data_IF_395273702421
#
_entry.id   IF_395273702421
#
_cell.length_a   1.000
_cell.length_b   1.000
_cell.length_c   1.000
_cell.angle_alpha   90.00
_cell.angle_beta   90.00
_cell.angle_gamma   90.00
#
_symmetry.space_group_name_H-M   'P 1'
#
loop_
_entity.id
_entity.type
_entity.pdbx_description
1 polymer ?
#
# COMPACT_ATOMS: atom_id res chain seq x y z
N UNK A 1 -38.72 42.08 -30.19
CA UNK A 1 -37.94 42.98 -29.55
C UNK A 1 -37.57 42.80 -28.18
N UNK A 2 -36.73 41.85 -27.75
CA UNK A 2 -35.90 41.40 -26.54
C UNK A 2 -35.68 42.44 -25.54
N UNK A 3 -35.51 42.89 -24.73
CA UNK A 3 -34.87 43.26 -23.88
C UNK A 3 -33.77 42.73 -22.91
N UNK A 4 -32.94 42.84 -22.98
CA UNK A 4 -32.42 41.94 -21.89
C UNK A 4 -32.28 41.97 -20.82
N UNK A 5 -32.12 41.58 -19.70
CA UNK A 5 -32.56 41.18 -18.51
C UNK A 5 -31.40 41.21 -17.84
N UNK A 6 -30.02 42.19 -17.44
CA UNK A 6 -29.28 42.22 -17.05
C UNK A 6 -29.63 41.88 -15.36
N UNK A 7 -28.93 40.49 -14.95
CA UNK A 7 -29.41 39.78 -13.20
C UNK A 7 -27.70 40.19 -12.81
N UNK A 8 -28.23 41.33 -11.68
CA UNK A 8 -27.20 41.63 -10.78
C UNK A 8 -26.53 40.40 -10.14
N UNK A 9 -25.05 40.11 -10.49
CA UNK A 9 -24.27 39.58 -9.33
C UNK A 9 -23.87 39.74 -8.48
N UNK A 10 -25.14 39.36 -7.33
CA UNK A 10 -24.86 39.69 -5.92
C UNK A 10 -23.33 39.10 -5.08
N UNK A 11 -22.62 40.07 -5.10
CA UNK A 11 -20.98 39.95 -4.48
C UNK A 11 -20.55 38.55 -3.66
N UNK A 12 -20.34 37.74 -3.66
CA UNK A 12 -19.49 36.43 -2.99
C UNK A 12 -18.68 37.55 -1.78
N UNK A 13 -19.40 37.43 -0.49
CA UNK A 13 -18.77 37.79 0.26
C UNK A 13 -17.26 37.09 0.85
N UNK A 14 -16.09 37.68 0.83
CA UNK A 14 -14.62 37.10 1.36
C UNK A 14 -14.69 36.04 1.82
N UNK A 15 -14.69 34.96 1.57
CA UNK A 15 -14.84 33.46 2.37
C UNK A 15 -13.32 33.97 3.45
N UNK A 16 -13.50 34.36 4.17
CA UNK A 16 -12.56 34.67 5.35
C UNK A 16 -11.85 33.11 5.70
N UNK A 17 -10.32 33.26 5.17
CA UNK A 17 -9.83 32.37 5.68
C UNK A 17 -10.00 31.18 7.05
N UNK A 18 -10.84 29.75 6.76
CA UNK A 18 -10.71 29.09 8.23
C UNK A 18 -9.54 28.91 8.94
N UNK A 19 -8.74 29.76 9.37
CA UNK A 19 -7.87 28.90 10.28
C UNK A 19 -7.78 27.80 10.56
N UNK A 20 -7.71 26.87 10.14
CA UNK A 20 -7.61 25.46 10.42
C UNK A 20 -6.88 25.36 11.43
N UNK A 21 -6.39 25.59 12.99
CA UNK A 21 -5.83 25.18 13.76
C UNK A 21 -4.70 23.89 13.66
N UNK A 22 -3.74 23.94 12.57
CA UNK A 22 -3.14 23.28 12.27
C UNK A 22 -1.85 23.02 14.27
N UNK A 23 -2.83 22.16 14.79
CA UNK A 23 -1.96 22.00 16.19
C UNK A 23 -0.65 21.41 15.37
N UNK A 24 0.76 22.41 15.58
CA UNK A 24 1.82 22.25 15.25
C UNK A 24 2.40 20.67 16.63
N UNK A 25 2.00 19.55 15.80
CA UNK A 25 2.48 18.27 16.37
C UNK A 25 3.98 18.42 16.55
N UNK A 26 4.30 18.65 18.00
CA UNK A 26 5.43 19.23 18.63
C UNK A 26 6.35 18.02 18.16
N UNK A 27 8.08 18.66 17.40
CA UNK A 27 8.61 17.22 16.71
C UNK A 27 9.52 16.67 17.88
N UNK A 28 9.32 16.64 19.09
CA UNK A 28 10.05 15.94 20.06
C UNK A 28 10.02 14.11 20.42
N UNK A 29 9.14 13.69 19.24
CA UNK A 29 8.73 12.53 19.35
C UNK A 29 9.56 11.48 18.33
N UNK A 30 10.02 12.13 17.19
CA UNK A 30 10.60 11.68 16.25
C UNK A 30 11.98 10.86 16.31
N UNK A 31 12.76 11.45 17.32
CA UNK A 31 13.86 10.95 17.89
C UNK A 31 14.21 9.70 18.36
N UNK A 32 12.76 9.82 19.33
CA UNK A 32 12.37 8.50 20.34
C UNK A 32 12.41 7.04 19.49
N UNK A 33 11.73 7.16 18.59
CA UNK A 33 10.93 6.12 17.35
C UNK A 33 11.90 5.54 16.70
N UNK A 34 13.11 5.80 16.65
CA UNK A 34 14.60 5.76 15.73
C UNK A 34 15.25 4.26 16.49
N UNK A 35 14.47 4.51 17.73
CA UNK A 35 15.72 3.03 18.92
C UNK A 35 14.77 1.81 18.73
N UNK A 36 15.73 1.23 18.33
CA UNK A 36 15.17 -0.18 18.75
C UNK A 36 14.62 -1.19 17.33
N UNK A 37 14.73 -0.83 16.25
CA UNK A 37 14.52 -2.06 15.14
C UNK A 37 15.53 -2.37 15.17
N UNK A 38 16.92 -2.70 15.37
CA UNK A 38 17.73 -3.48 15.73
C UNK A 38 17.81 -4.94 16.32
N UNK A 39 17.10 -4.42 17.86
CA UNK A 39 16.73 -5.47 18.59
C UNK A 39 15.33 -6.28 18.60
N UNK A 40 14.55 -5.93 17.49
CA UNK A 40 13.24 -6.72 17.52
C UNK A 40 13.94 -8.36 17.31
N UNK A 41 13.46 -9.54 17.53
CA UNK A 41 14.11 -10.85 17.35
C UNK A 41 14.12 -11.17 15.79
N UNK A 42 14.56 -11.77 15.01
CA UNK A 42 14.90 -12.39 13.51
C UNK A 42 13.47 -13.19 13.36
N UNK A 43 12.64 -13.64 14.34
CA UNK A 43 11.53 -14.42 14.00
C UNK A 43 10.41 -13.48 14.32
N UNK A 44 10.26 -12.42 14.85
CA UNK A 44 9.56 -11.59 14.80
C UNK A 44 9.36 -10.62 13.25
N UNK A 45 10.14 -10.65 13.10
CA UNK A 45 11.01 -9.26 11.52
C UNK A 45 9.99 -10.62 10.10
N UNK A 46 10.37 -12.27 10.37
CA UNK A 46 10.15 -12.93 9.78
C UNK A 46 8.57 -13.07 9.56
N UNK A 47 8.39 -13.48 10.69
CA UNK A 47 6.59 -13.53 10.99
C UNK A 47 6.05 -12.11 10.06
N UNK A 48 6.45 -10.67 10.21
CA UNK A 48 5.54 -9.42 10.12
C UNK A 48 5.68 -9.57 8.76
N UNK A 49 6.83 -10.28 7.77
CA UNK A 49 7.18 -10.41 6.86
C UNK A 49 5.84 -11.17 5.65
N UNK A 50 6.08 -12.42 6.45
CA UNK A 50 5.16 -13.32 6.19
C UNK A 50 3.53 -13.22 6.07
N UNK A 51 3.08 -12.55 6.95
CA UNK A 51 1.82 -12.18 7.38
C UNK A 51 2.06 -10.65 5.99
N UNK A 52 2.85 -9.86 5.77
CA UNK A 52 2.93 -9.02 4.78
C UNK A 52 2.10 -9.47 3.71
N UNK A 53 3.46 -10.81 3.22
CA UNK A 53 3.18 -11.35 1.80
C UNK A 53 2.29 -11.97 1.87
N UNK A 54 1.51 -13.02 2.34
CA UNK A 54 0.02 -13.25 2.45
C UNK A 54 -0.66 -12.77 2.51
N UNK A 55 -1.00 -11.26 3.32
CA UNK A 55 -2.38 -11.13 2.53
C UNK A 55 -2.07 -9.79 1.47
N UNK A 56 -0.66 -9.31 1.13
CA UNK A 56 -0.86 -9.26 -0.38
C UNK A 56 -0.92 -9.91 -1.46
N UNK A 57 -0.69 -11.49 -1.11
CA UNK A 57 -1.09 -12.49 -2.26
C UNK A 57 -2.37 -12.27 -2.06
N UNK A 58 -3.58 -12.89 -1.10
CA UNK A 58 -5.00 -12.89 -0.46
C UNK A 58 -5.47 -11.60 -1.48
N UNK A 59 -4.92 -10.34 -0.90
CA UNK A 59 -5.42 -8.96 -1.93
C UNK A 59 -5.10 -8.86 -3.14
N UNK A 60 -4.36 -9.49 -3.77
CA UNK A 60 -3.86 -9.33 -5.33
C UNK A 60 -4.13 -10.35 -5.82
N UNK A 61 -4.65 -11.50 -5.85
CA UNK A 61 -5.16 -12.78 -6.65
C UNK A 61 -6.48 -12.77 -6.39
N UNK A 62 -7.13 -12.52 -5.27
CA UNK A 62 -8.77 -12.26 -4.81
C UNK A 62 -9.07 -11.01 -5.21
N UNK A 63 -8.17 -10.10 -5.52
CA UNK A 63 -8.88 -8.42 -6.27
C UNK A 63 -8.85 -8.48 -7.63
N UNK A 64 -7.66 -9.25 -8.05
CA UNK A 64 -7.49 -9.95 -9.73
C UNK A 64 -8.74 -11.05 -10.22
N UNK A 65 -9.26 -12.03 -9.19
CA UNK A 65 -9.77 -12.75 -10.07
C UNK A 65 -11.18 -12.33 -10.15
N UNK A 66 -11.54 -11.42 -9.10
CA UNK A 66 -12.89 -10.69 -8.59
C UNK A 66 -13.07 -9.95 -9.84
N UNK A 67 -12.30 -8.99 -10.09
CA UNK A 67 -12.17 -8.33 -11.68
C UNK A 67 -11.96 -9.34 -12.65
N UNK A 68 -11.49 -10.05 -12.97
CA UNK A 68 -11.43 -10.67 -14.02
C UNK A 68 -12.81 -11.07 -14.35
N UNK A 69 -13.31 -11.84 -13.17
CA UNK A 69 -14.61 -12.67 -13.16
C UNK A 69 -15.91 -11.28 -13.60
N UNK A 70 -15.93 -10.59 -12.51
CA UNK A 70 -17.16 -10.08 -11.83
C UNK A 70 -17.09 -8.66 -13.39
N UNK A 71 -16.35 -8.30 -13.67
CA UNK A 71 -16.37 -7.49 -14.72
C UNK A 71 -16.75 -7.73 -15.98
N UNK A 72 -16.23 -8.36 -16.29
CA UNK A 72 -17.13 -9.14 -18.33
C UNK A 72 -18.87 -10.03 -17.65
N UNK A 73 -18.90 -10.27 -16.50
CA UNK A 73 -20.09 -10.91 -15.56
C UNK A 73 -21.02 -9.43 -15.61
N UNK A 74 -20.98 -8.49 -15.58
CA UNK A 74 -21.34 -7.03 -15.50
C UNK A 74 -21.98 -6.80 -16.82
N UNK A 75 -20.90 -6.87 -17.38
CA UNK A 75 -21.49 -6.40 -18.93
C UNK A 75 -22.25 -7.82 -19.36
N UNK A 76 -21.81 -8.42 -19.27
CA UNK A 76 -22.82 -9.45 -19.95
C UNK A 76 -23.88 -9.90 -19.68
N UNK A 77 -24.47 -9.17 -17.79
CA UNK A 77 -26.15 -9.05 -17.57
C UNK A 77 -26.69 -7.63 -17.74
N UNK A 78 -25.98 -6.52 -18.49
CA UNK A 78 -26.01 -5.42 -18.52
C UNK A 78 -27.86 -5.66 -18.90
N UNK A 79 -28.15 -6.29 -20.11
CA UNK A 79 -29.32 -6.36 -20.60
C UNK A 79 -30.45 -7.22 -20.05
N UNK A 80 -30.01 -7.81 -18.72
CA UNK A 80 -31.03 -7.86 -17.54
C UNK A 80 -31.83 -6.91 -16.73
N UNK A 81 -32.51 -6.23 -17.40
CA UNK A 81 -32.99 -5.00 -16.73
C UNK A 81 -32.20 -4.06 -15.60
N UNK A 82 -30.86 -4.12 -15.82
CA UNK A 82 -29.76 -3.33 -14.56
C UNK A 82 -29.29 -4.00 -13.74
N UNK A 83 -29.24 -5.68 -13.77
CA UNK A 83 -28.59 -6.54 -12.80
C UNK A 83 -27.33 -6.50 -12.89
N UNK A 84 -26.89 -5.83 -13.90
CA UNK A 84 -25.25 -5.60 -14.56
C UNK A 84 -24.64 -4.98 -13.81
N UNK A 85 -25.67 -3.49 -13.85
CA UNK A 85 -25.20 -2.58 -13.11
C UNK A 85 -25.07 -2.63 -11.40
N UNK A 86 -26.35 -3.98 -10.79
CA UNK A 86 -26.18 -3.94 -9.35
C UNK A 86 -24.58 -4.82 -9.07
N UNK A 87 -24.31 -5.84 -9.72
CA UNK A 87 -23.49 -6.39 -9.82
C UNK A 87 -22.11 -6.15 -9.84
N UNK A 88 -21.69 -4.71 -10.67
CA UNK A 88 -20.59 -3.90 -10.99
C UNK A 88 -20.24 -3.11 -9.99
N UNK A 89 -21.46 -2.50 -9.52
CA UNK A 89 -21.16 -1.74 -8.18
C UNK A 89 -21.13 -2.53 -6.68
N UNK A 90 -21.48 -3.81 -6.74
CA UNK A 90 -21.35 -4.48 -5.61
C UNK A 90 -19.00 -4.77 -5.69
N UNK A 91 -18.95 -4.79 -6.82
CA UNK A 91 -17.72 -5.25 -7.19
C UNK A 91 -16.80 -4.37 -6.97
N UNK A 92 -17.26 -3.30 -7.13
CA UNK A 92 -16.42 -1.70 -6.74
C UNK A 92 -16.79 -1.61 -5.53
N UNK A 93 -17.25 -1.98 -4.42
CA UNK A 93 -17.58 -1.31 -2.96
C UNK A 93 -16.51 -2.23 -2.53
N UNK A 94 -16.54 -3.59 -2.97
CA UNK A 94 -15.52 -4.85 -2.42
C UNK A 94 -13.88 -4.37 -3.01
N UNK A 95 -14.00 -4.12 -4.28
CA UNK A 95 -12.65 -3.53 -4.39
C UNK A 95 -12.04 -2.06 -3.45
N UNK A 96 -13.30 -1.04 -3.44
CA UNK A 96 -12.59 0.07 -2.35
C UNK A 96 -12.37 -0.90 -0.95
N UNK A 97 -12.98 -1.65 -0.24
CA UNK A 97 -12.74 -2.09 0.73
C UNK A 97 -10.97 -2.83 0.89
N UNK A 98 -11.00 -3.54 -0.59
CA UNK A 98 -9.73 -4.19 -0.47
C UNK A 98 -8.55 -2.94 -0.75
N UNK A 99 -9.04 -2.41 -1.36
CA UNK A 99 -7.78 -0.79 -1.57
C UNK A 99 -7.45 -0.69 0.13
N UNK A 100 -8.65 -0.31 0.65
CA UNK A 100 -7.99 0.38 2.28
C UNK A 100 -7.14 -0.86 2.74
N UNK A 101 -7.66 -2.24 2.62
CA UNK A 101 -6.96 -3.04 3.51
C UNK A 101 -5.56 -2.69 3.15
N UNK A 102 -5.01 -2.70 1.38
CA UNK A 102 -4.03 -2.89 1.37
C UNK A 102 -3.26 -0.97 1.65
N UNK A 103 -3.86 -0.32 1.89
CA UNK A 103 -3.21 1.16 2.08
C UNK A 103 -2.93 0.64 3.61
N UNK A 104 -3.59 -0.04 4.60
CA UNK A 104 -3.47 -0.50 5.89
C UNK A 104 -2.22 -1.09 6.00
N UNK A 105 -1.96 -2.09 5.28
CA UNK A 105 -0.49 -3.38 5.12
C UNK A 105 0.33 -2.43 4.99
N UNK A 106 0.16 -1.34 3.84
CA UNK A 106 1.49 -0.34 3.27
C UNK A 106 1.54 0.18 4.98
N UNK A 107 0.86 1.10 5.50
CA UNK A 107 1.23 1.67 6.62
C UNK A 107 1.71 1.28 7.51
N UNK A 108 1.34 0.04 8.08
CA UNK A 108 2.07 -0.52 8.50
C UNK A 108 3.48 -1.09 8.98
N UNK A 109 4.16 -1.10 6.92
CA UNK A 109 5.58 -1.02 7.02
C UNK A 109 6.10 -0.12 6.90
N UNK A 110 5.75 1.13 6.49
CA UNK A 110 6.05 2.24 6.45
C UNK A 110 5.36 3.53 6.90
N UNK A 111 5.08 3.63 8.18
CA UNK A 111 4.59 4.80 8.76
C UNK A 111 4.80 6.30 8.40
N UNK A 112 5.82 6.64 7.49
CA UNK A 112 5.98 8.01 7.36
C UNK A 112 5.23 8.77 6.44
N UNK A 113 4.09 7.96 6.04
CA UNK A 113 2.92 8.51 4.89
C UNK A 113 1.15 8.40 5.65
N UNK A 114 1.56 9.02 6.95
CA UNK A 114 0.25 8.85 7.72
C UNK A 114 -1.22 9.86 6.99
N UNK A 115 -0.76 11.06 6.13
CA UNK A 115 -1.58 11.46 5.27
C UNK A 115 -2.61 10.77 4.26
N UNK A 116 -1.88 9.37 4.00
CA UNK A 116 -2.54 8.56 3.37
C UNK A 116 -4.19 7.91 3.61
N UNK A 117 -4.10 8.21 4.70
CA UNK A 117 -5.38 7.68 5.38
C UNK A 117 -6.70 7.92 5.59
N UNK A 118 -6.99 9.12 5.64
CA UNK A 118 -7.67 9.82 5.34
C UNK A 118 -9.02 10.40 3.91
N UNK A 119 -7.81 9.57 3.12
CA UNK A 119 -8.08 10.15 1.82
C UNK A 119 -9.18 9.11 1.27
N UNK A 120 -9.13 7.81 1.28
CA UNK A 120 -8.78 6.77 0.58
C UNK A 120 -10.58 6.07 1.07
N UNK A 121 -11.09 6.67 2.72
CA UNK A 121 -11.76 5.80 3.12
C UNK A 121 -13.43 6.74 2.70
N UNK A 122 -13.60 7.86 2.44
CA UNK A 122 -14.93 8.59 2.46
C UNK A 122 -15.32 9.01 0.65
N UNK A 123 -14.45 9.02 0.13
CA UNK A 123 -14.65 9.76 -1.21
C UNK A 123 -15.01 8.19 -2.30
N UNK A 124 -14.32 6.85 -2.04
CA UNK A 124 -14.46 5.83 -2.70
C UNK A 124 -16.03 5.16 -2.24
N UNK A 125 -16.64 5.09 -1.31
CA UNK A 125 -17.70 4.99 -0.96
C UNK A 125 -18.78 5.54 -1.46
N UNK A 126 -18.63 6.96 -1.72
CA UNK A 126 -19.40 8.08 -2.00
C UNK A 126 -19.50 7.93 -3.62
N UNK A 127 -18.62 7.67 -4.14
CA UNK A 127 -18.21 7.26 -6.16
C UNK A 127 -19.19 6.18 -6.28
N UNK A 128 -18.89 5.48 -5.27
CA UNK A 128 -19.75 4.04 -6.49
C UNK A 128 -21.26 3.89 -5.67
N UNK A 129 -21.71 5.05 -5.18
CA UNK A 129 -23.24 5.09 -4.87
C UNK A 129 -23.79 6.41 -6.06
N UNK A 130 -23.16 7.91 -5.98
CA UNK A 130 -23.95 8.49 -7.19
C UNK A 130 -23.63 8.74 -8.23
N UNK A 131 -22.58 7.85 -8.89
CA UNK A 131 -22.76 8.08 -10.61
C UNK A 131 -23.58 6.88 -10.88
N UNK A 132 -24.47 7.89 -12.22
CA UNK A 132 -25.19 6.52 -12.88
C UNK A 132 -24.38 6.35 -14.21
N UNK A 133 -23.83 7.61 -14.52
CA UNK A 133 -22.91 7.29 -16.01
C UNK A 133 -21.57 6.95 -15.61
N UNK A 134 -21.14 6.58 -16.84
CA UNK A 134 -19.48 5.68 -17.09
C UNK A 134 -18.52 6.09 -16.02
N UNK A 135 -17.47 4.85 -15.25
CA UNK A 135 -16.56 4.98 -14.49
C UNK A 135 -16.14 6.65 -14.74
N UNK A 136 -15.95 7.22 -13.85
CA UNK A 136 -15.14 8.79 -13.59
C UNK A 136 -13.93 7.99 -14.05
N UNK A 137 -12.73 8.65 -14.36
CA UNK A 137 -11.33 8.25 -14.26
C UNK A 137 -10.58 7.92 -13.39
N UNK A 138 -11.37 8.10 -12.10
CA UNK A 138 -10.89 7.53 -11.07
C UNK A 138 -11.19 6.24 -10.91
N UNK A 139 -12.34 5.45 -11.05
CA UNK A 139 -12.77 4.42 -10.90
C UNK A 139 -11.88 3.16 -11.74
N UNK A 140 -12.02 3.65 -12.93
CA UNK A 140 -10.83 2.80 -13.87
C UNK A 140 -9.90 2.60 -13.29
N UNK A 141 -8.95 3.34 -12.86
CA UNK A 141 -7.99 3.52 -12.03
C UNK A 141 -7.46 2.37 -11.44
N UNK A 142 -8.50 2.68 -10.09
CA UNK A 142 -8.50 1.50 -9.57
C UNK A 142 -9.04 -0.24 -9.55
N UNK A 143 -9.70 -0.20 -11.11
CA UNK A 143 -10.45 -1.34 -11.32
C UNK A 143 -8.72 -1.92 -12.42
N UNK A 144 -8.20 -1.21 -13.34
CA UNK A 144 -7.20 -1.45 -13.62
C UNK A 144 -5.96 -2.09 -12.86
N UNK A 145 -5.69 -1.26 -11.32
CA UNK A 145 -4.71 -1.24 -10.41
C UNK A 145 -5.02 -2.86 -10.01
N UNK A 146 -6.38 -3.28 -9.65
CA UNK A 146 -6.47 -4.76 -9.35
C UNK A 146 -6.69 -5.45 -10.19
N UNK A 147 -6.59 -5.45 -11.32
CA UNK A 147 -6.37 -6.45 -12.64
C UNK A 147 -5.33 -6.78 -12.96
N UNK A 148 -4.33 -5.93 -12.78
CA UNK A 148 -2.92 -6.18 -13.39
C UNK A 148 -2.25 -5.82 -12.66
N UNK A 149 -1.18 -4.67 -12.07
CA UNK A 149 -0.24 -4.84 -11.53
C UNK A 149 -0.55 -5.20 -9.81
N UNK A 150 -1.62 -5.37 -9.46
CA UNK A 150 -1.85 -5.68 -7.82
C UNK A 150 -2.11 -7.42 -7.88
N UNK A 151 -2.60 -7.96 -8.89
CA UNK A 151 -2.69 -8.87 -9.12
C UNK A 151 -1.79 -9.70 -9.32
N UNK A 152 -0.33 -9.23 -10.21
CA UNK A 152 1.02 -9.31 -10.62
C UNK A 152 1.94 -9.38 -9.54
N UNK A 153 1.72 -8.57 -8.24
CA UNK A 153 2.38 -8.24 -7.33
C UNK A 153 2.17 -9.34 -6.23
N UNK A 154 0.57 -9.28 -6.18
CA UNK A 154 -0.03 -10.78 -5.18
C UNK A 154 0.49 -12.17 -5.47
N UNK A 155 0.53 -12.44 -7.07
CA UNK A 155 1.23 -13.84 -7.33
C UNK A 155 2.80 -13.77 -6.92
N UNK A 156 3.19 -12.64 -7.67
CA UNK A 156 4.96 -12.77 -7.04
C UNK A 156 4.92 -12.67 -5.46
N UNK A 157 4.06 -12.35 -4.77
CA UNK A 157 4.12 -12.24 -3.14
C UNK A 157 3.75 -13.84 -2.93
N UNK A 158 2.88 -14.35 -3.52
CA UNK A 158 2.70 -15.96 -3.00
C UNK A 158 3.38 -16.83 -3.81
N UNK A 159 4.26 -16.42 -4.56
CA UNK A 159 5.65 -17.15 -5.34
C UNK A 159 6.59 -17.31 -3.87
N UNK A 160 7.31 -16.03 -3.88
CA UNK A 160 7.83 -15.52 -2.56
C UNK A 160 7.47 -16.34 -1.19
N UNK A 161 6.56 -16.39 -0.92
CA UNK A 161 6.11 -16.98 0.26
C UNK A 161 6.35 -18.65 0.22
N UNK A 162 5.55 -19.68 -0.88
CA UNK A 162 5.64 -20.66 -1.35
C UNK A 162 7.35 -21.19 -1.60
N UNK A 163 8.25 -20.29 -1.77
CA UNK A 163 9.78 -20.74 -2.45
C UNK A 163 10.61 -20.49 -1.33
N UNK A 164 9.96 -19.45 0.16
CA UNK A 164 11.17 -19.16 1.09
C UNK A 164 10.58 -20.09 2.60
N UNK A 165 9.04 -20.72 2.47
CA UNK A 165 8.66 -21.31 3.35
C UNK A 165 8.08 -22.70 3.08
N UNK A 166 7.13 -22.86 2.17
CA UNK A 166 6.40 -24.15 1.38
C UNK A 166 7.54 -24.92 1.01
N UNK A 167 8.34 -24.87 0.13
CA UNK A 167 9.27 -25.47 -0.40
C UNK A 167 10.46 -26.33 0.52
N UNK A 168 11.03 -25.52 1.60
CA UNK A 168 12.15 -26.31 2.62
C UNK A 168 11.31 -27.24 3.43
N UNK A 169 10.12 -26.57 3.64
CA UNK A 169 9.34 -27.20 4.46
C UNK A 169 8.56 -28.60 3.99
N UNK A 170 8.44 -28.36 2.61
CA UNK A 170 7.85 -29.72 2.17
C UNK A 170 9.42 -30.71 1.90
N UNK A 171 9.89 -30.20 1.79
CA UNK A 171 11.51 -30.90 1.64
C UNK A 171 11.78 -31.43 2.96
N UNK A 172 11.70 -31.65 3.61
CA UNK A 172 12.22 -31.49 5.44
C UNK A 172 10.96 -32.65 5.40
N UNK A 173 9.89 -32.14 5.35
CA UNK A 173 8.42 -33.40 5.59
C UNK A 173 8.53 -34.24 5.08
N UNK A 174 8.82 -34.43 3.78
CA UNK A 174 8.69 -35.27 2.67
C UNK A 174 10.07 -36.37 2.68
N UNK A 175 11.16 -36.25 4.02
CA UNK A 175 12.34 -36.29 4.01
C UNK A 175 13.09 -36.35 2.45
N UNK A 176 12.75 -35.92 1.49
CA UNK A 176 13.30 -35.25 0.08
C UNK A 176 12.72 -35.83 -0.91
N UNK A 177 11.63 -36.90 -0.49
CA UNK A 177 10.66 -37.67 -1.90
C UNK A 177 9.81 -36.66 -2.39
N UNK A 178 9.76 -35.71 -2.16
CA UNK A 178 8.63 -34.64 -3.04
C UNK A 178 9.29 -33.90 -3.82
N UNK A 179 8.80 -34.48 -5.35
CA UNK A 179 9.50 -33.52 -6.35
C UNK A 179 9.29 -32.03 -6.43
N UNK A 180 11.03 -31.61 -6.66
CA UNK A 180 10.86 -30.13 -7.05
C UNK A 180 10.54 -29.70 -7.74
N UNK A 181 9.08 -28.86 -7.74
CA UNK A 181 9.16 -27.86 -9.43
C UNK A 181 8.64 -28.91 -10.60
N UNK A 182 8.36 -30.51 -9.89
CA UNK A 182 8.26 -31.58 -11.21
C UNK A 182 9.25 -32.10 -12.22
N UNK A 183 10.47 -31.22 -11.50
CA UNK A 183 11.83 -31.32 -11.92
C UNK A 183 12.70 -32.76 -11.87
N UNK A 184 12.82 -32.84 -10.40
CA UNK A 184 13.60 -33.73 -9.99
C UNK A 184 12.98 -34.35 -8.11
N UNK A 185 13.72 -35.53 -8.05
CA UNK A 185 13.43 -36.14 -6.33
C UNK A 185 14.92 -35.68 -5.90
N UNK A 186 14.93 -35.89 -4.77
CA UNK A 186 16.45 -36.42 -3.97
C UNK A 186 16.90 -37.56 -4.49
N UNK A 187 16.23 -38.58 -4.46
CA UNK A 187 16.60 -40.00 -5.04
C UNK A 187 17.38 -40.07 -6.59
N UNK A 188 16.51 -38.99 -7.53
CA UNK A 188 17.18 -39.17 -8.43
C UNK A 188 18.69 -38.30 -8.75
N UNK A 189 18.55 -37.10 -8.16
CA UNK A 189 19.99 -36.15 -8.30
C UNK A 189 19.60 -35.48 -7.56
N UNK A 190 20.76 -35.96 -6.58
CA UNK A 190 20.64 -34.75 -4.97
C UNK A 190 21.16 -33.38 -5.08
N UNK A 191 22.29 -33.42 -5.82
CA UNK A 191 23.50 -32.03 -6.04
C UNK A 191 22.14 -31.06 -6.93
N UNK A 192 21.91 -31.77 -8.04
CA UNK A 192 20.54 -30.60 -8.85
C UNK A 192 19.26 -30.39 -7.50
N UNK A 193 18.61 -31.26 -7.23
CA UNK A 193 17.74 -31.08 -6.29
C UNK A 193 17.90 -30.05 -5.03
N UNK A 194 19.18 -30.26 -4.43
CA UNK A 194 19.17 -29.52 -3.67
C UNK A 194 19.44 -27.66 -4.03
N UNK A 195 20.64 -27.71 -5.22
CA UNK A 195 20.83 -26.85 -5.95
C UNK A 195 19.34 -25.80 -6.44
N UNK A 196 18.21 -26.33 -7.00
CA UNK A 196 17.04 -25.95 -7.01
C UNK A 196 16.66 -25.55 -5.98
N UNK A 197 16.40 -26.28 -4.58
CA UNK A 197 15.95 -26.08 -4.03
C UNK A 197 16.30 -24.18 -2.81
N UNK A 198 17.86 -24.42 -3.24
CA UNK A 198 18.38 -23.24 -2.58
C UNK A 198 18.16 -22.08 -3.65
N UNK A 199 17.98 -22.61 -4.97
CA UNK A 199 17.71 -20.81 -5.65
C UNK A 199 16.34 -20.42 -5.44
N UNK A 200 15.42 -20.89 -5.10
CA UNK A 200 13.99 -21.42 -4.84
C UNK A 200 14.04 -20.07 -3.37
N UNK A 201 14.55 -20.84 -2.42
CA UNK A 201 15.09 -20.02 -0.92
C UNK A 201 15.70 -18.94 -1.08
N UNK A 202 16.76 -18.35 -2.16
CA UNK A 202 17.09 -16.98 -2.61
C UNK A 202 16.52 -16.46 -3.53
N UNK A 203 15.99 -16.73 -4.40
CA UNK A 203 14.92 -16.02 -5.35
C UNK A 203 13.77 -14.93 -4.56
N UNK A 204 13.50 -16.52 -3.69
CA UNK A 204 11.98 -16.25 -2.68
C UNK A 204 12.54 -14.87 -1.77
N UNK A 205 13.47 -15.15 -0.98
CA UNK A 205 14.48 -13.96 -0.06
C UNK A 205 14.76 -12.44 -0.80
N UNK A 206 14.76 -12.68 -2.04
CA UNK A 206 14.91 -11.72 -3.01
C UNK A 206 13.90 -11.01 -3.37
N UNK A 207 12.53 -11.70 -3.41
CA UNK A 207 11.00 -11.41 -4.10
C UNK A 207 10.53 -10.18 -2.69
N UNK A 208 10.77 -11.31 -1.19
CA UNK A 208 10.18 -10.81 -0.55
C UNK A 208 10.92 -9.10 0.00
N UNK A 209 12.04 -9.03 -0.25
CA UNK A 209 12.39 -7.34 -0.24
C UNK A 209 11.81 -6.59 -1.19
N UNK A 210 12.12 -7.21 -2.56
CA UNK A 210 11.73 -6.48 -3.79
C UNK A 210 10.29 -6.36 -4.06
N UNK A 211 9.30 -6.86 -3.23
CA UNK A 211 7.63 -6.58 -3.38
C UNK A 211 7.18 -5.59 -3.22
N UNK A 212 7.80 -5.66 -1.86
CA UNK A 212 7.11 -4.53 -0.82
C UNK A 212 7.70 -2.90 -1.45
N UNK A 213 8.77 -2.88 -1.76
CA UNK A 213 9.41 -1.71 -2.44
C UNK A 213 8.72 -1.22 -3.85
N UNK A 214 8.17 -2.61 -4.79
CA UNK A 214 7.32 -1.78 -5.71
C UNK A 214 5.59 -1.76 -5.44
N UNK A 215 5.31 -2.52 -4.77
CA UNK A 215 3.61 -2.45 -4.29
C UNK A 215 3.24 -1.05 -3.53
N UNK A 216 4.36 -0.41 -2.27
CA UNK A 216 4.15 0.57 -1.88
C UNK A 216 3.92 1.92 -3.08
N UNK A 217 4.71 2.22 -3.69
CA UNK A 217 5.01 3.28 -4.35
C UNK A 217 3.36 3.01 -5.38
N UNK A 218 3.10 2.00 -6.18
CA UNK A 218 1.89 1.80 -6.99
C UNK A 218 0.90 1.76 -6.63
N UNK A 219 0.50 1.56 -4.76
CA UNK A 219 -0.34 1.50 -4.33
C UNK A 219 -0.68 3.04 -4.28
N UNK A 220 0.28 3.92 -3.39
CA UNK A 220 -0.07 5.39 -3.86
C UNK A 220 -0.59 5.90 -5.07
N UNK A 221 0.35 5.58 -5.61
CA UNK A 221 0.07 5.83 -7.28
C UNK A 221 -1.76 5.70 -7.32
N UNK A 222 -2.00 4.77 -7.43
CA UNK A 222 -3.31 4.03 -7.74
C UNK A 222 -4.62 4.99 -7.06
N UNK A 223 -4.23 5.15 -5.52
CA UNK A 223 -5.07 5.85 -4.62
C UNK A 223 -5.17 6.90 -4.16
N UNK A 224 -3.90 7.79 -4.65
CA UNK A 224 -3.50 8.99 -4.42
C UNK A 224 -3.98 9.91 -5.63
N UNK A 225 -4.76 10.50 -5.46
CA UNK A 225 -5.50 11.60 -6.43
C UNK A 225 -4.03 12.53 -6.76
N UNK A 226 -3.70 12.83 -8.02
CA UNK A 226 -2.95 14.02 -8.44
C UNK A 226 -2.28 15.00 -7.95
N UNK A 227 -3.27 15.41 -7.21
CA UNK A 227 -3.74 16.72 -6.34
C UNK A 227 -2.69 16.74 -5.46
N UNK A 228 -2.44 15.79 -4.88
CA UNK A 228 -1.51 15.11 -3.49
C UNK A 228 -0.08 16.06 -4.25
N UNK A 229 -0.07 15.59 -5.94
CA UNK A 229 1.50 16.51 -6.54
C UNK A 229 1.45 17.88 -6.40
N UNK A 230 0.15 18.53 -6.28
CA UNK A 230 0.17 20.06 -6.31
C UNK A 230 0.58 20.21 -4.90
N UNK A 231 -0.88 19.63 -4.00
CA UNK A 231 -0.20 20.13 -2.28
C UNK A 231 0.97 19.85 -1.98
N UNK A 232 1.89 19.33 -2.27
CA UNK A 232 2.95 18.66 -2.24
C UNK A 232 4.24 19.60 -2.77
N UNK A 233 3.93 19.88 -4.27
CA UNK A 233 4.85 21.11 -4.75
C UNK A 233 4.53 22.13 -3.79
N UNK A 234 3.35 22.38 -3.65
CA UNK A 234 2.77 24.17 -2.94
C UNK A 234 3.72 23.51 -0.90
N UNK A 235 3.47 22.97 -0.95
CA UNK A 235 4.52 22.46 0.32
C UNK A 235 5.82 22.57 0.59
N UNK A 236 6.51 21.81 -0.44
CA UNK A 236 7.92 21.90 -0.02
C UNK A 236 8.34 23.32 -0.57
N UNK A 237 7.47 24.25 -1.61
CA UNK A 237 7.54 25.52 -2.38
C UNK A 237 7.44 26.45 -0.68
N UNK A 238 6.59 26.11 0.10
CA UNK A 238 6.07 27.14 1.07
C UNK A 238 7.57 26.44 2.08
N UNK A 239 7.94 25.34 2.42
CA UNK A 239 9.25 25.21 3.20
C UNK A 239 10.47 25.92 2.51
N UNK A 240 10.97 25.74 1.30
CA UNK A 240 11.81 26.72 0.71
C UNK A 240 11.58 28.11 1.03
N UNK A 241 10.40 28.67 1.15
CA UNK A 241 10.11 30.13 1.11
C UNK A 241 10.22 30.27 2.69
N UNK A 242 10.32 29.95 3.68
CA UNK A 242 10.38 29.79 4.61
C UNK A 242 11.77 30.63 5.36
N UNK A 243 11.73 31.56 5.80
CA UNK A 243 12.98 32.28 6.13
C UNK A 243 13.78 31.18 7.23
N UNK A 244 15.08 31.11 6.92
CA UNK A 244 15.80 30.43 8.08
C UNK A 244 15.40 30.66 9.21
N UNK A 245 14.36 29.76 10.05
CA UNK A 245 13.91 30.37 11.75
C UNK A 245 15.29 29.88 12.69
N UNK A 246 15.79 30.04 13.09
CA UNK A 246 16.97 30.36 14.22
C UNK A 246 16.96 29.45 15.12
N UNK A 247 16.04 28.01 13.95
CA UNK A 247 16.29 26.49 15.05
C UNK A 247 17.76 26.01 14.92
N UNK A 248 18.76 26.39 14.02
CA UNK A 248 19.95 25.98 14.09
C UNK A 248 21.35 26.43 15.31
N UNK A 249 20.25 26.76 16.87
CA UNK A 249 21.39 27.12 17.35
C UNK A 249 21.03 26.38 19.11
N UNK A 250 20.26 25.02 18.83
CA UNK A 250 20.18 24.59 20.05
C UNK A 250 20.30 23.21 20.26
N UNK A 251 21.29 22.23 19.44
CA UNK A 251 21.24 20.58 19.12
C UNK A 251 22.56 20.30 19.38
N UNK A 252 23.69 20.75 19.64
CA UNK A 252 24.98 20.77 19.66
C UNK A 252 25.41 20.27 21.17
N UNK A 253 24.37 20.47 22.22
CA UNK A 253 24.95 19.85 23.61
C UNK A 253 23.99 18.54 23.95
N UNK A 254 23.18 17.61 23.62
CA UNK A 254 23.00 16.60 23.92
C UNK A 254 23.36 14.94 23.81
N UNK A 255 24.67 14.78 23.54
CA UNK A 255 25.28 13.76 23.60
C UNK A 255 26.55 13.60 24.35
N UNK A 256 26.48 14.36 25.27
CA UNK A 256 27.65 14.44 26.70
C UNK A 256 27.38 13.81 27.95
N UNK A 257 26.02 13.45 28.37
CA UNK A 257 25.26 13.10 29.54
C UNK A 257 24.68 11.86 29.81
N UNK A 258 26.00 10.83 29.04
CA UNK A 258 25.22 9.11 29.56
C UNK A 258 26.78 8.36 29.79
N UNK A 259 28.11 9.12 30.55
CA UNK A 259 29.15 8.48 31.15
C UNK A 259 29.57 8.91 32.45
N UNK A 260 28.72 8.84 33.44
CA UNK A 260 28.88 8.31 34.79
C UNK A 260 27.96 8.11 35.52
N UNK A 261 27.72 6.80 35.97
CA UNK A 261 27.63 5.84 37.19
C UNK A 261 27.41 4.60 36.61
N UNK A 262 28.36 3.90 36.99
CA UNK A 262 28.34 2.31 37.84
C UNK A 262 29.93 2.04 37.87
N UNK A 263 30.15 2.34 39.31
CA UNK A 263 30.97 1.78 40.50
C UNK A 263 30.50 1.20 40.79
N UNK A 264 30.83 -0.04 41.20
CA UNK A 264 30.24 -1.47 42.05
C UNK A 264 30.51 -1.31 43.55
N UNK A 265 30.41 -1.37 44.46
CA UNK A 265 30.68 -1.65 46.51
C UNK A 265 30.28 -3.21 46.36
#
# INVERSE_FOLDING_TARGET
>A
MSIPVVVPIEGEAPITPTTSNFQSVEPEDAASRSQCYACRPLARKLFELLEFHTLNAALGLGGGILTWVLLPLSVLLLPLFGFGLVVFRFMLVVLARLARHDVELATRQCPYNLKLHSFVGNEATNLAVTSTAWPPTKTSRVVFYFAVPKFLIGALSGAAAAWTVEQPLLAIVSAGYNDVLGITTFESDAVLYVAILLGCMVSGAISCVLVPKVSVPLTAWACCDLDFDKEAEVYWAAEQNQPPSQTERRDDDYCSVSKAQSTPV
#
